data_IF_649592513409
#
_entry.id   IF_649592513409
#
_cell.length_a   1.000
_cell.length_b   1.000
_cell.length_c   1.000
_cell.angle_alpha   90.00
_cell.angle_beta   90.00
_cell.angle_gamma   90.00
#
_symmetry.space_group_name_H-M   'P 1'
#
loop_
_entity.id
_entity.type
_entity.pdbx_description
1 polymer ?
#
# COMPACT_ATOMS: atom_id res chain seq x y z
N UNK A 1 15.25 15.94 -3.38
CA UNK A 1 13.80 15.69 -3.52
C UNK A 1 13.35 15.47 -4.52
N UNK A 2 13.45 14.06 -5.24
CA UNK A 2 13.32 13.45 -6.46
C UNK A 2 12.22 13.48 -6.23
N UNK A 3 11.27 14.16 -7.57
CA UNK A 3 9.39 13.53 -7.90
C UNK A 3 10.17 12.52 -9.20
N UNK A 4 9.25 11.81 -9.12
CA UNK A 4 9.26 10.79 -9.97
C UNK A 4 7.97 11.08 -10.76
N UNK A 5 8.76 11.84 -12.30
CA UNK A 5 6.84 12.18 -12.67
C UNK A 5 6.43 10.85 -13.48
N UNK A 6 7.58 9.78 -14.48
CA UNK A 6 6.83 8.31 -15.02
C UNK A 6 8.08 7.83 -14.95
N UNK A 7 7.66 6.55 -14.58
CA UNK A 7 8.82 5.40 -14.59
C UNK A 7 8.21 3.58 -15.32
N UNK A 8 8.44 3.41 -16.73
CA UNK A 8 7.72 2.06 -17.14
C UNK A 8 8.14 1.26 -15.95
N UNK A 9 9.78 0.41 -16.11
CA UNK A 9 10.23 -0.32 -15.21
C UNK A 9 11.05 0.15 -14.50
N UNK A 10 11.01 -0.13 -12.90
CA UNK A 10 12.18 -0.14 -12.28
C UNK A 10 12.22 -1.40 -11.00
N UNK A 11 13.55 -1.75 -11.40
CA UNK A 11 14.03 -3.36 -11.11
C UNK A 11 13.98 -3.23 -9.48
N UNK A 12 14.58 -2.03 -8.79
CA UNK A 12 15.08 -1.68 -7.54
C UNK A 12 14.68 -0.52 -6.52
N UNK A 13 14.38 -0.41 -6.03
CA UNK A 13 14.15 0.94 -5.38
C UNK A 13 15.14 0.31 -3.18
N UNK A 14 15.80 0.83 -3.35
CA UNK A 14 16.70 0.50 -2.13
C UNK A 14 16.34 0.82 -1.22
N UNK A 15 16.22 2.14 -0.71
CA UNK A 15 15.89 2.83 0.37
C UNK A 15 15.73 4.66 -0.08
N UNK A 16 14.63 4.94 0.23
CA UNK A 16 13.59 5.97 0.06
C UNK A 16 13.67 6.95 1.39
N UNK A 17 14.31 8.25 1.19
CA UNK A 17 14.00 8.87 2.44
C UNK A 17 12.99 9.40 2.60
N UNK A 18 12.59 10.86 2.53
CA UNK A 18 11.74 11.29 2.00
C UNK A 18 11.44 11.89 0.25
N UNK A 19 10.47 11.07 -0.29
CA UNK A 19 9.77 11.66 -1.81
C UNK A 19 9.05 12.85 -1.31
N UNK A 20 8.81 13.84 -2.40
CA UNK A 20 7.52 14.42 -2.83
C UNK A 20 6.19 13.82 -3.22
N UNK A 21 6.27 13.64 -4.70
CA UNK A 21 5.55 12.79 -4.98
C UNK A 21 6.30 11.74 -6.25
N UNK A 22 5.44 10.59 -6.36
CA UNK A 22 5.45 9.81 -7.10
C UNK A 22 4.19 9.90 -8.20
N UNK A 23 4.13 10.13 -9.38
CA UNK A 23 3.27 10.02 -10.11
C UNK A 23 2.94 8.99 -11.16
N UNK A 24 3.37 8.49 -12.19
CA UNK A 24 2.97 7.72 -12.55
C UNK A 24 4.15 6.51 -12.38
N UNK A 25 3.89 5.40 -12.23
CA UNK A 25 4.76 4.07 -11.84
C UNK A 25 3.97 2.47 -12.84
N UNK A 26 4.53 1.97 -13.74
CA UNK A 26 3.89 0.73 -14.22
C UNK A 26 4.42 -0.10 -13.30
N UNK A 27 5.81 -0.13 -13.45
CA UNK A 27 6.42 -1.95 -12.46
C UNK A 27 7.01 -1.47 -11.77
N UNK A 28 7.18 -2.16 -10.71
CA UNK A 28 8.65 -2.21 -9.93
C UNK A 28 8.49 -3.94 -9.38
N UNK A 29 9.66 -4.57 -9.11
CA UNK A 29 10.05 -5.49 -8.97
C UNK A 29 10.23 -5.98 -7.38
N UNK A 30 10.62 -4.64 -7.00
CA UNK A 30 11.31 -4.55 -5.70
C UNK A 30 11.39 -3.39 -4.71
N UNK A 31 10.38 -3.17 -3.69
CA UNK A 31 10.88 -1.95 -2.69
C UNK A 31 11.38 -2.35 -1.44
N UNK A 32 12.75 -2.04 -0.92
CA UNK A 32 13.30 -2.19 0.37
C UNK A 32 12.51 -1.53 1.60
N UNK A 33 13.35 -0.44 1.86
CA UNK A 33 12.84 0.31 2.77
C UNK A 33 12.54 1.69 2.10
N UNK A 34 10.88 2.33 2.44
CA UNK A 34 10.48 3.76 2.55
C UNK A 34 10.33 4.44 3.47
N UNK A 35 11.09 5.25 3.95
CA UNK A 35 10.63 6.13 5.59
C UNK A 35 9.34 7.19 5.22
N UNK A 36 9.25 8.02 4.17
CA UNK A 36 8.10 8.66 3.93
C UNK A 36 7.96 9.34 2.64
N UNK A 37 7.03 8.78 2.09
CA UNK A 37 6.22 9.47 1.12
C UNK A 37 4.82 10.27 0.91
N UNK A 38 4.83 11.82 0.60
CA UNK A 38 3.48 12.15 0.39
C UNK A 38 3.01 11.99 -0.51
N UNK A 39 2.94 11.90 -1.29
CA UNK A 39 1.62 11.49 -2.28
C UNK A 39 2.24 10.32 -3.58
N UNK A 40 1.53 9.32 -3.95
CA UNK A 40 1.33 8.36 -5.02
C UNK A 40 0.40 8.77 -5.71
N UNK A 41 0.11 8.96 -6.69
CA UNK A 41 -0.74 9.26 -7.90
C UNK A 41 -1.65 7.41 -8.05
N UNK A 42 -0.22 7.05 -9.60
CA UNK A 42 -1.12 5.61 -10.01
C UNK A 42 0.41 4.74 -9.87
N UNK A 43 0.13 3.55 -9.37
CA UNK A 43 1.30 2.18 -9.80
C UNK A 43 0.04 1.33 -10.46
N UNK A 44 0.88 0.84 -11.30
CA UNK A 44 0.07 -0.32 -11.51
C UNK A 44 0.73 -1.28 -11.45
N UNK A 45 1.77 -1.84 -11.02
CA UNK A 45 2.38 -3.27 -10.42
C UNK A 45 3.86 -3.09 -9.48
N UNK A 46 2.66 -3.84 -8.21
CA UNK A 46 4.42 -3.89 -7.26
C UNK A 46 4.67 -5.60 -7.37
N UNK A 47 5.77 -6.56 -7.30
CA UNK A 47 5.75 -7.59 -6.98
C UNK A 47 6.18 -7.91 -5.51
N UNK A 48 7.14 -6.40 -4.58
CA UNK A 48 7.07 -6.75 -3.49
C UNK A 48 7.83 -5.95 -2.87
N UNK A 49 7.07 -5.49 -1.38
CA UNK A 49 7.17 -3.83 -0.30
C UNK A 49 7.98 -4.91 0.66
N UNK A 50 9.11 -4.51 1.20
CA UNK A 50 9.93 -5.04 2.57
C UNK A 50 9.09 -4.00 3.62
N UNK A 51 9.75 -3.03 3.88
CA UNK A 51 9.03 -2.43 4.96
C UNK A 51 8.47 0.05 4.03
N UNK A 52 7.66 0.16 4.92
CA UNK A 52 7.14 1.30 4.64
C UNK A 52 6.67 2.03 6.11
N UNK A 53 7.41 3.05 6.48
CA UNK A 53 7.22 3.73 8.18
C UNK A 53 5.95 4.40 7.48
N UNK A 54 5.47 5.34 6.95
CA UNK A 54 4.48 6.23 6.27
C UNK A 54 4.50 6.78 4.61
N UNK A 55 2.99 6.55 4.60
CA UNK A 55 2.20 7.07 3.44
C UNK A 55 1.09 7.75 4.13
N UNK A 56 1.12 9.35 3.36
CA UNK A 56 0.03 10.28 3.41
C UNK A 56 -0.98 9.79 2.52
N UNK A 57 -0.71 10.04 1.26
CA UNK A 57 -1.66 9.89 -0.18
C UNK A 57 -1.23 8.92 -0.88
N UNK A 58 -2.66 7.92 -1.53
CA UNK A 58 -1.86 7.02 -2.55
C UNK A 58 -3.45 6.77 -3.48
N UNK A 59 -3.55 7.16 -4.81
CA UNK A 59 -4.71 7.62 -5.52
C UNK A 59 -5.40 5.98 -5.99
N UNK A 60 -4.53 5.15 -6.58
CA UNK A 60 -4.66 4.71 -7.08
C UNK A 60 -3.76 3.24 -7.57
N UNK A 61 -3.40 1.99 -7.07
CA UNK A 61 -2.84 0.91 -7.13
C UNK A 61 -3.79 -0.16 -7.63
N UNK A 62 -3.20 -1.19 -8.69
CA UNK A 62 -4.26 -2.03 -9.55
C UNK A 62 -3.58 -3.22 -8.70
N UNK A 63 -2.24 -3.36 -7.94
CA UNK A 63 -1.62 -5.07 -7.96
C UNK A 63 -0.53 -4.76 -7.35
N UNK A 64 -0.54 -5.50 -5.70
CA UNK A 64 0.46 -5.69 -5.31
C UNK A 64 0.76 -7.34 -4.75
N UNK A 65 1.64 -7.75 -5.03
CA UNK A 65 1.68 -9.42 -4.97
C UNK A 65 2.25 -9.35 -3.23
N UNK A 66 2.83 -9.22 -2.46
CA UNK A 66 3.21 -9.00 -1.28
C UNK A 66 3.82 -7.68 -0.72
N UNK A 67 3.44 -7.51 0.18
CA UNK A 67 3.56 -6.63 1.40
C UNK A 67 4.15 -7.57 2.92
N UNK A 68 5.75 -7.12 3.36
CA UNK A 68 6.00 -7.57 4.61
C UNK A 68 5.09 -6.33 5.68
N UNK A 69 5.50 -5.37 5.39
CA UNK A 69 5.60 -4.11 6.77
C UNK A 69 4.85 -3.27 6.10
N UNK A 70 3.65 -2.54 6.73
CA UNK A 70 3.16 -1.13 6.87
C UNK A 70 3.44 -0.62 7.91
N UNK A 71 3.82 0.67 8.27
CA UNK A 71 3.98 1.27 9.86
C UNK A 71 2.38 2.32 9.40
N UNK A 72 1.99 2.82 8.67
CA UNK A 72 0.93 4.18 8.55
C UNK A 72 0.69 4.77 7.33
N UNK A 73 -1.00 4.43 6.91
CA UNK A 73 -1.16 5.03 5.74
C UNK A 73 -2.18 5.64 6.50
N UNK A 74 -2.27 6.89 5.62
CA UNK A 74 -3.38 7.88 6.34
C UNK A 74 -4.56 7.76 5.19
N UNK A 75 -3.99 7.92 3.97
CA UNK A 75 -5.61 8.30 2.70
C UNK A 75 -5.50 7.29 1.87
N UNK A 76 -5.98 6.32 1.40
CA UNK A 76 -5.91 5.48 0.07
C UNK A 76 -7.35 5.20 -0.73
N UNK A 77 -7.82 5.93 -2.10
CA UNK A 77 -8.68 6.02 -2.60
C UNK A 77 -8.97 4.92 -3.28
N UNK A 78 -8.09 4.54 -4.08
CA UNK A 78 -8.16 2.78 -4.67
C UNK A 78 -7.46 1.51 -4.58
N UNK A 79 -7.51 0.28 -4.19
CA UNK A 79 -6.97 -0.68 -4.24
C UNK A 79 -7.43 -1.87 -5.49
N UNK A 80 -7.27 -2.44 -5.84
CA UNK A 80 -7.80 -3.37 -6.80
C UNK A 80 -7.22 -4.94 -6.23
N UNK A 81 -6.51 -5.15 -6.15
CA UNK A 81 -5.56 -6.59 -5.77
C UNK A 81 -4.19 -6.39 -4.68
N UNK A 82 -4.49 -7.47 -3.27
CA UNK A 82 -3.64 -7.17 -2.85
C UNK A 82 -3.45 -8.84 -2.83
N UNK A 83 -2.25 -9.34 -2.80
CA UNK A 83 -2.21 -10.79 -2.33
C UNK A 83 -2.02 -11.46 -1.15
N UNK A 84 -1.29 -10.75 -0.66
CA UNK A 84 -0.64 -10.74 0.71
C UNK A 84 0.21 -10.03 1.65
N UNK A 85 -0.46 -9.46 2.21
CA UNK A 85 0.00 -8.60 3.85
C UNK A 85 0.57 -9.35 4.77
N UNK A 86 2.07 -9.12 5.72
CA UNK A 86 2.38 -9.65 6.88
C UNK A 86 1.97 -9.06 8.35
N UNK A 87 1.79 -7.76 7.79
CA UNK A 87 2.05 -6.81 9.18
C UNK A 87 1.61 -5.40 8.92
N UNK A 88 0.34 -4.75 9.58
CA UNK A 88 0.00 -3.61 9.11
C UNK A 88 -0.75 -2.76 10.43
N UNK A 89 0.12 -1.82 11.01
CA UNK A 89 -0.18 -1.16 12.21
C UNK A 89 -1.30 -0.02 12.05
N UNK A 90 -1.52 0.88 11.12
CA UNK A 90 -2.26 1.88 11.44
C UNK A 90 -2.86 2.35 9.93
N UNK A 91 -4.28 2.20 9.31
CA UNK A 91 -5.19 2.47 8.28
C UNK A 91 -5.55 3.76 8.42
N UNK A 92 -5.75 5.22 8.64
CA UNK A 92 -7.17 5.82 8.74
C UNK A 92 -8.19 5.45 7.18
N UNK A 93 -8.08 5.88 6.21
CA UNK A 93 -9.15 6.12 5.23
C UNK A 93 -8.58 5.19 4.02
N UNK A 94 -9.62 4.20 4.20
CA UNK A 94 -9.82 3.52 2.30
C UNK A 94 -11.53 3.85 1.97
N UNK A 95 -11.28 4.55 0.44
CA UNK A 95 -12.23 4.50 0.28
C UNK A 95 -12.73 3.33 -0.40
N UNK A 96 -11.96 2.19 -1.11
CA UNK A 96 -11.96 1.16 -2.12
C UNK A 96 -10.99 -0.07 -2.20
N UNK A 97 -11.58 -1.26 -1.65
CA UNK A 97 -11.23 -2.54 -1.58
C UNK A 97 -11.79 -3.41 -2.40
N UNK A 98 -10.77 -4.26 -3.56
CA UNK A 98 -11.87 -4.70 -4.48
C UNK A 98 -11.51 -6.15 -4.27
N UNK A 99 -10.25 -6.80 -4.01
CA UNK A 99 -9.89 -7.89 -3.91
C UNK A 99 -8.65 -8.08 -3.10
N UNK A 100 -8.65 -8.40 -1.86
CA UNK A 100 -7.74 -9.30 -0.95
C UNK A 100 -7.36 -10.27 -0.22
N UNK A 101 -6.86 -11.32 -0.76
CA UNK A 101 -6.81 -12.99 -0.58
C UNK A 101 -5.77 -13.18 0.85
N UNK A 102 -5.03 -12.46 1.12
CA UNK A 102 -4.44 -12.78 2.92
C UNK A 102 -3.94 -11.32 3.58
N UNK A 103 -4.38 -11.67 4.53
CA UNK A 103 -3.48 -10.52 5.32
C UNK A 103 -3.21 -11.20 6.53
N UNK A 104 -1.91 -11.30 7.66
CA UNK A 104 -2.27 -11.45 8.96
C UNK A 104 -1.94 -10.15 9.71
N UNK A 105 -2.31 -10.00 10.90
CA UNK A 105 -2.21 -8.93 11.73
C UNK A 105 -1.95 -7.63 11.10
N UNK A 106 -3.42 -6.99 10.75
CA UNK A 106 -4.04 -5.88 10.98
C UNK A 106 -4.30 -5.61 12.37
N UNK A 107 -3.42 -4.39 12.75
CA UNK A 107 -3.90 -3.90 14.10
C UNK A 107 -5.23 -2.72 14.21
N UNK A 108 -5.03 -1.80 13.85
CA UNK A 108 -5.85 -0.23 13.48
C UNK A 108 -6.62 -0.15 12.32
N UNK A 109 -7.84 0.01 11.43
CA UNK A 109 -8.56 0.45 10.86
C UNK A 109 -9.48 1.31 11.18
N UNK A 110 -9.55 2.26 10.86
CA UNK A 110 -10.36 3.47 11.12
C UNK A 110 -11.70 3.86 10.34
N UNK A 111 -11.56 3.41 9.20
CA UNK A 111 -12.38 3.84 8.16
C UNK A 111 -12.33 3.13 6.35
N UNK A 112 -13.61 2.25 6.15
CA UNK A 112 -13.37 1.69 5.09
C UNK A 112 -14.89 2.11 4.39
N UNK A 113 -15.07 2.72 3.15
CA UNK A 113 -15.84 3.18 2.29
C UNK A 113 -16.54 2.04 1.88
N UNK A 114 -15.99 0.93 1.01
CA UNK A 114 -16.74 -0.54 0.16
C UNK A 114 -15.34 -1.36 0.35
N UNK A 115 -16.13 -2.42 0.37
CA UNK A 115 -15.49 -3.58 0.55
C UNK A 115 -16.06 -4.15 -0.95
N UNK A 116 -15.10 -5.19 -1.80
CA UNK A 116 -15.97 -6.08 -2.67
C UNK A 116 -15.93 -7.91 -1.85
N UNK A 117 -14.73 -8.28 -1.83
CA UNK A 117 -13.88 -9.44 -1.80
C UNK A 117 -12.98 -9.60 -0.83
N UNK A 118 -13.18 -9.90 0.26
CA UNK A 118 -11.84 -10.42 0.96
C UNK A 118 -11.91 -12.01 1.38
N UNK A 119 -10.94 -12.84 0.65
CA UNK A 119 -10.54 -13.99 1.50
C UNK A 119 -9.11 -13.45 2.39
N UNK A 120 -9.90 -14.33 3.48
CA UNK A 120 -8.54 -14.27 5.12
C UNK A 120 -8.37 -15.59 5.27
N UNK A 121 -7.13 -15.47 6.05
CA UNK A 121 -6.54 -16.05 7.09
C UNK A 121 -6.34 -15.67 8.31
N UNK A 122 -7.59 -15.32 8.65
CA UNK A 122 -7.61 -14.38 10.51
C UNK A 122 -7.31 -13.06 11.05
N UNK A 123 -8.48 -12.50 10.52
CA UNK A 123 -8.39 -10.80 10.39
C UNK A 123 -9.01 -10.87 11.94
N UNK A 124 -7.99 -10.19 12.98
CA UNK A 124 -7.75 -9.73 14.42
C UNK A 124 -8.59 -8.17 14.53
N UNK A 125 -10.11 -8.45 14.38
CA UNK A 125 -10.52 -7.48 14.08
C UNK A 125 -11.26 -6.76 15.63
N UNK A 126 -10.77 -5.35 15.83
CA UNK A 126 -11.53 -4.64 16.91
C UNK A 126 -13.03 -3.60 16.38
N UNK A 127 -13.86 -4.61 14.87
CA UNK A 127 -14.91 -4.00 14.62
C UNK A 127 -15.85 -3.87 16.27
N UNK A 128 -15.42 -2.50 16.66
CA UNK A 128 -16.86 -2.24 17.34
C UNK A 128 -17.57 -0.73 16.56
N UNK A 129 -18.58 -1.18 15.82
CA UNK A 129 -19.92 -0.71 15.45
C UNK A 129 -20.33 0.27 16.65
#
# INVERSE_FOLDING_TARGET
MDNIETADNIDTVDHMDTGENIDTVDHIDTVDNIDTVNNIDTVDHIDTVANIDTVNNIDTVDHIDTVDHIDAVDHMDTVHNIATVDHMDTVHNIATVDHMDTGENIDTVDHIDTVDNIDTAAIQTPWTI
#
